data_IF_241463273724
#
_entry.id   IF_241463273724
#
_cell.length_a   1.000
_cell.length_b   1.000
_cell.length_c   1.000
_cell.angle_alpha   90.00
_cell.angle_beta   90.00
_cell.angle_gamma   90.00
#
_symmetry.space_group_name_H-M   'P 1'
#
loop_
_entity.id
_entity.type
_entity.pdbx_description
1 polymer ?
#
# COMPACT_ATOMS: atom_id res chain seq x y z
N UNK A 1 22.80 11.08 -10.39
CA UNK A 1 22.51 10.44 -11.44
C UNK A 1 22.91 8.77 -11.71
N UNK A 2 21.83 8.39 -11.89
CA UNK A 2 21.78 6.56 -12.16
C UNK A 2 22.58 6.33 -13.32
N UNK A 3 23.65 5.74 -13.52
CA UNK A 3 24.10 5.45 -14.72
C UNK A 3 23.04 3.79 -15.22
N UNK A 4 23.01 3.80 -16.28
CA UNK A 4 21.72 2.68 -17.47
C UNK A 4 22.30 1.43 -16.94
N UNK A 5 24.23 1.23 -17.27
CA UNK A 5 24.50 -0.08 -16.95
C UNK A 5 24.20 -0.18 -15.13
N UNK A 6 23.90 0.72 -14.53
CA UNK A 6 23.82 0.32 -12.84
C UNK A 6 22.35 -0.30 -12.98
N UNK A 7 21.13 0.55 -13.54
CA UNK A 7 19.96 0.39 -13.62
C UNK A 7 19.40 -0.63 -14.57
N UNK A 8 20.10 -1.14 -15.31
CA UNK A 8 19.73 -2.33 -15.81
C UNK A 8 20.38 -3.82 -15.23
N UNK A 9 21.49 -3.72 -14.39
CA UNK A 9 21.79 -4.47 -13.35
C UNK A 9 20.76 -4.83 -12.48
N UNK A 10 19.81 -3.89 -11.80
CA UNK A 10 18.79 -4.09 -10.76
C UNK A 10 17.24 -4.19 -11.45
N UNK A 11 17.35 -3.97 -12.46
CA UNK A 11 15.82 -3.94 -13.23
C UNK A 11 16.09 -4.05 -14.77
N UNK A 12 14.80 -4.86 -15.39
CA UNK A 12 14.78 -5.03 -16.62
C UNK A 12 14.11 -3.71 -17.20
N UNK A 13 13.29 -3.23 -16.87
CA UNK A 13 12.96 -1.60 -17.15
C UNK A 13 12.24 -1.06 -16.29
N UNK A 14 11.74 0.24 -16.52
CA UNK A 14 10.89 1.12 -15.55
C UNK A 14 9.58 0.37 -15.31
N UNK A 15 9.10 -0.59 -15.60
CA UNK A 15 7.77 -1.21 -15.08
C UNK A 15 8.39 -2.35 -13.95
N UNK A 16 9.03 -2.50 -14.40
CA UNK A 16 10.16 -3.96 -13.49
C UNK A 16 10.28 -2.88 -11.81
N UNK A 17 11.03 -1.94 -12.00
CA UNK A 17 10.90 -1.22 -11.01
C UNK A 17 10.11 -0.96 -10.51
N UNK A 18 9.10 -0.29 -11.48
CA UNK A 18 7.50 0.32 -10.38
C UNK A 18 7.60 -1.19 -9.97
N UNK A 19 7.22 -2.51 -10.06
CA UNK A 19 6.95 -3.80 -9.19
C UNK A 19 7.40 -3.73 -8.36
N UNK A 20 8.65 -4.00 -8.25
CA UNK A 20 10.00 -4.17 -7.42
C UNK A 20 9.36 -3.04 -5.87
N UNK A 21 9.43 -1.67 -6.29
CA UNK A 21 8.72 -0.69 -5.28
C UNK A 21 7.56 -1.22 -4.57
N UNK A 22 6.57 -1.41 -5.40
CA UNK A 22 5.19 -1.33 -5.03
C UNK A 22 5.59 -2.82 -4.30
N UNK A 23 5.82 -3.94 -4.38
CA UNK A 23 6.45 -4.96 -3.42
C UNK A 23 6.87 -4.49 -2.06
N UNK A 24 7.66 -4.17 -2.27
CA UNK A 24 8.34 -3.24 -1.16
C UNK A 24 7.88 -2.66 -0.17
N UNK A 25 6.99 -1.61 -0.65
CA UNK A 25 5.83 -1.16 -0.10
C UNK A 25 5.02 -1.25 0.45
N UNK A 26 4.14 -2.12 -0.33
CA UNK A 26 2.82 -3.36 0.20
C UNK A 26 3.25 -4.05 1.70
N UNK A 27 5.07 -4.66 1.64
CA UNK A 27 5.48 -5.90 2.50
C UNK A 27 5.78 -4.45 3.73
N UNK A 28 6.34 -3.30 3.41
CA UNK A 28 6.38 -2.43 4.90
C UNK A 28 5.24 -2.31 5.42
N UNK A 29 4.08 -1.90 4.63
CA UNK A 29 2.63 -1.82 5.42
C UNK A 29 2.41 -3.31 6.44
N UNK A 30 2.21 -4.37 5.64
CA UNK A 30 2.48 -5.68 6.03
C UNK A 30 2.90 -5.85 7.66
N UNK A 31 4.14 -5.71 7.50
CA UNK A 31 5.24 -5.83 8.66
C UNK A 31 4.58 -4.98 9.86
N UNK A 32 4.50 -3.85 9.34
CA UNK A 32 4.42 -2.89 10.41
C UNK A 32 2.37 -2.49 10.89
N UNK A 33 1.65 -4.00 10.55
CA UNK A 33 0.71 -5.03 11.36
C UNK A 33 1.48 -6.26 11.79
N UNK A 34 2.33 -6.36 12.08
CA UNK A 34 3.12 -7.79 12.74
C UNK A 34 3.61 -6.82 14.00
N UNK A 35 4.43 -5.57 14.07
CA UNK A 35 5.31 -5.51 15.21
C UNK A 35 4.57 -4.55 16.82
N UNK A 36 3.08 -4.30 16.33
CA UNK A 36 2.10 -4.00 16.92
C UNK A 36 2.39 -5.62 18.92
N UNK A 37 3.19 -5.35 18.99
CA UNK A 37 2.63 -6.08 20.35
C UNK A 37 1.68 -7.36 20.87
N UNK A 38 1.11 -7.63 22.12
CA UNK A 38 0.45 -8.60 22.37
C UNK A 38 -0.81 -7.97 22.72
N UNK A 39 -1.20 -6.51 22.32
CA UNK A 39 -2.79 -6.07 21.63
C UNK A 39 -2.79 -6.11 20.41
N UNK A 40 -4.21 -6.49 20.12
CA UNK A 40 -4.21 -6.69 18.78
C UNK A 40 -3.86 -5.03 17.73
N UNK A 41 -3.39 -5.18 16.74
CA UNK A 41 -3.15 -3.71 16.23
C UNK A 41 -3.94 -2.75 16.03
N UNK A 42 -4.20 -1.52 16.53
CA UNK A 42 -5.39 -1.42 15.82
C UNK A 42 -5.26 -1.05 14.90
N UNK A 43 -6.57 -1.25 13.70
CA UNK A 43 -6.38 -1.61 12.67
C UNK A 43 -6.69 0.08 11.94
N UNK A 44 -7.07 0.97 12.83
CA UNK A 44 -6.96 2.31 12.72
C UNK A 44 -5.56 2.88 12.20
N UNK A 45 -4.43 2.48 13.48
CA UNK A 45 -3.30 2.55 13.20
C UNK A 45 -2.35 2.52 11.60
N UNK A 46 -2.74 1.40 10.93
CA UNK A 46 -2.62 0.77 9.16
C UNK A 46 -2.89 2.01 8.73
N UNK A 47 -4.51 1.72 8.49
CA UNK A 47 -4.98 3.25 7.85
C UNK A 47 -4.18 5.13 7.82
N UNK A 48 -3.87 5.53 9.37
CA UNK A 48 -3.86 6.21 9.51
C UNK A 48 -2.11 6.14 8.83
N UNK A 49 -1.47 5.35 9.05
CA UNK A 49 0.04 4.79 7.97
C UNK A 49 0.00 5.12 7.06
N UNK A 50 -1.13 4.41 6.27
CA UNK A 50 -1.38 4.87 4.33
C UNK A 50 -1.74 5.90 4.59
N UNK A 51 -2.40 6.36 5.12
CA UNK A 51 -2.87 8.43 4.80
C UNK A 51 -1.29 9.15 5.13
N UNK A 52 -0.97 8.99 6.21
CA UNK A 52 0.87 9.45 6.44
C UNK A 52 1.68 9.40 5.21
N UNK A 53 1.50 7.91 4.72
CA UNK A 53 2.45 7.84 3.26
C UNK A 53 1.75 8.66 2.28
N UNK A 54 0.62 8.25 1.82
CA UNK A 54 -0.13 9.45 1.04
C UNK A 54 0.55 10.87 0.46
N UNK A 55 0.45 11.09 2.23
CA UNK A 55 0.91 12.30 2.00
C UNK A 55 2.19 12.63 1.54
N UNK A 56 3.36 11.95 2.45
CA UNK A 56 4.66 11.90 2.12
C UNK A 56 4.53 12.10 0.47
N UNK A 57 3.82 11.36 0.11
CA UNK A 57 4.51 10.72 -1.11
C UNK A 57 3.56 11.26 -2.30
N UNK A 58 2.75 12.08 -2.17
CA UNK A 58 1.36 13.13 -2.49
C UNK A 58 2.09 13.09 -4.36
N UNK A 59 3.05 12.83 -4.53
CA UNK A 59 3.23 13.47 -5.82
C UNK A 59 3.45 12.33 -6.95
N UNK A 60 3.46 10.83 -6.42
CA UNK A 60 3.60 9.93 -6.87
C UNK A 60 2.42 9.07 -6.88
N UNK A 61 1.21 9.37 -5.76
CA UNK A 61 -0.24 8.85 -5.77
C UNK A 61 -0.85 9.99 -6.76
N UNK A 62 -0.51 11.25 -6.88
CA UNK A 62 -1.63 11.96 -8.28
C UNK A 62 -1.02 11.49 -9.44
N UNK A 63 0.30 11.05 -9.55
CA UNK A 63 0.45 10.00 -10.88
C UNK A 63 -0.23 9.03 -11.38
N UNK A 64 0.08 8.16 -9.86
CA UNK A 64 -0.05 7.01 -10.43
C UNK A 64 -2.07 6.41 -10.33
N UNK A 65 -2.23 7.30 -9.43
CA UNK A 65 -4.25 7.42 -9.35
C UNK A 65 -4.65 8.29 -9.99
N UNK A 66 -3.38 9.14 -11.09
CA UNK A 66 -3.96 10.01 -11.86
C UNK A 66 -5.05 9.45 -13.20
N UNK A 67 -5.92 10.35 -13.86
CA UNK A 67 -6.62 9.69 -15.23
C UNK A 67 -5.38 8.98 -16.24
N UNK A 68 -3.84 9.47 -16.37
CA UNK A 68 -3.12 8.72 -16.90
C UNK A 68 -2.58 8.06 -16.31
N UNK A 69 -2.61 7.48 -15.11
CA UNK A 69 -1.82 6.78 -14.24
C UNK A 69 -2.09 5.19 -14.32
N UNK A 70 -1.48 4.51 -13.60
CA UNK A 70 -1.39 2.83 -14.08
C UNK A 70 -2.74 2.11 -13.47
N UNK A 71 -3.16 1.33 -14.40
CA UNK A 71 -4.69 0.64 -14.04
C UNK A 71 -4.35 -0.22 -13.17
N UNK A 72 -3.17 -1.26 -12.91
CA UNK A 72 -2.64 -1.94 -12.37
C UNK A 72 -2.28 -1.91 -11.11
N UNK A 73 -1.79 -0.49 -11.01
CA UNK A 73 -1.26 -0.25 -9.40
C UNK A 73 -2.37 0.32 -9.31
N UNK A 74 -3.48 0.91 -9.67
CA UNK A 74 -5.07 1.87 -9.46
C UNK A 74 -6.07 0.48 -8.78
N UNK A 75 -5.91 -0.59 -9.28
CA UNK A 75 -6.71 -1.96 -9.21
C UNK A 75 -6.24 -2.42 -7.72
N UNK A 76 -4.72 -2.71 -7.88
CA UNK A 76 -4.16 -3.40 -6.59
C UNK A 76 -4.24 -2.61 -5.38
N UNK A 77 -3.79 -1.37 -5.38
CA UNK A 77 -3.81 -0.17 -4.51
C UNK A 77 -5.23 -0.27 -3.97
N UNK A 78 -6.48 -0.15 -4.96
CA UNK A 78 -8.05 -0.24 -4.15
C UNK A 78 -8.19 -1.59 -3.73
N UNK A 79 -8.04 -2.75 -4.42
CA UNK A 79 -7.97 -4.11 -3.32
C UNK A 79 -7.69 -4.07 -1.83
N UNK A 80 -5.91 -3.21 -1.47
CA UNK A 80 -5.50 -3.18 -0.40
C UNK A 80 -5.92 -2.54 0.11
N UNK A 81 -6.79 -0.91 0.08
CA UNK A 81 -7.26 0.15 0.96
C UNK A 81 -8.99 -0.63 1.09
N UNK A 82 -9.62 -1.11 0.26
CA UNK A 82 -10.64 -2.23 0.65
C UNK A 82 -11.00 -3.27 1.90
N UNK A 83 -9.72 -3.98 1.41
CA UNK A 83 -9.53 -5.32 2.66
C UNK A 83 -8.85 -4.50 4.16
N UNK A 84 -8.25 -3.79 4.34
CA UNK A 84 -8.01 -2.59 5.40
C UNK A 84 -8.86 -1.81 5.93
N UNK A 85 -9.69 -1.64 5.00
CA UNK A 85 -11.14 -0.84 5.31
C UNK A 85 -12.19 -1.74 6.19
N UNK A 86 -12.24 -3.01 5.40
CA UNK A 86 -13.14 -3.85 6.16
C UNK A 86 -12.26 -4.40 7.39
N UNK A 87 -11.49 -4.64 7.71
CA UNK A 87 -10.93 -4.90 8.53
C UNK A 87 -10.66 -4.60 9.67
N UNK A 88 -10.82 -2.84 9.74
CA UNK A 88 -11.18 -2.11 10.54
C UNK A 88 -12.36 -1.53 10.90
N UNK A 89 -13.41 -1.57 9.64
CA UNK A 89 -14.85 -1.65 10.04
C UNK A 89 -15.60 -2.74 11.04
N UNK A 90 -15.20 -4.00 10.63
CA UNK A 90 -15.44 -5.04 11.54
C UNK A 90 -15.13 -5.02 13.25
N UNK A 91 -13.76 -4.55 13.16
CA UNK A 91 -13.25 -4.12 14.52
C UNK A 91 -14.18 -3.26 15.23
N UNK A 92 -14.45 -1.97 14.67
CA UNK A 92 -15.14 -1.07 15.05
C UNK A 92 -16.62 -1.07 15.44
N UNK A 93 -17.23 -2.02 14.29
CA UNK A 93 -18.59 -1.88 14.40
C UNK A 93 -18.82 -3.59 14.27
N UNK A 94 -18.45 -4.26 15.14
CA UNK A 94 -18.86 -5.92 15.26
C UNK A 94 -20.31 -5.67 15.05
N UNK A 95 -20.96 -5.21 15.43
CA UNK A 95 -22.89 -5.58 15.62
C UNK A 95 -23.17 -5.44 13.95
N UNK A 96 -22.35 -4.82 13.43
CA UNK A 96 -22.26 -4.60 11.76
C UNK A 96 -21.92 -5.68 10.95
N UNK A 97 -20.66 -6.74 11.17
CA UNK A 97 -20.15 -7.62 10.36
C UNK A 97 -20.76 -8.57 10.07
N UNK A 98 -20.96 -9.01 8.85
CA UNK A 98 -21.90 -9.58 7.62
C UNK A 98 -21.74 -11.31 8.70
N UNK A 99 -22.69 -11.85 8.85
CA UNK A 99 -23.05 -12.91 9.94
C UNK A 99 -22.61 -14.37 8.72
N UNK A 100 -22.03 -14.97 8.33
CA UNK A 100 -21.50 -16.06 7.51
C UNK A 100 -21.06 -17.11 8.29
#
# INVERSE_FOLDING_TARGET
MVNRSTFYRHYLDKYDLLEQYLNEMYVSFEDQQVIAGPNPPEVSSSLINLLKHIQQFAGFYRVMLGMQGDPLFTQRFRHKIEKGFFSCFNQVFPELAPKY
#
